data_IF_884473266521
#
_entry.id   IF_884473266521
#
_cell.length_a   1.000
_cell.length_b   1.000
_cell.length_c   1.000
_cell.angle_alpha   90.00
_cell.angle_beta   90.00
_cell.angle_gamma   90.00
#
_symmetry.space_group_name_H-M   'P 1'
#
loop_
_entity.id
_entity.type
_entity.pdbx_description
1 polymer ?
#
# COMPACT_ATOMS: atom_id res chain seq x y z
N UNK A 1 59.53 16.54 -33.39
CA UNK A 1 58.60 15.16 -32.66
C UNK A 1 57.42 16.52 -31.98
N UNK A 2 55.99 16.40 -32.83
CA UNK A 2 55.08 17.10 -31.95
C UNK A 2 54.14 16.64 -31.10
N UNK A 3 54.10 16.65 -29.92
CA UNK A 3 53.55 15.45 -29.41
C UNK A 3 51.81 16.44 -29.13
N UNK A 4 50.56 14.87 -29.86
CA UNK A 4 49.56 15.58 -29.90
C UNK A 4 48.94 14.69 -28.62
N UNK A 5 48.66 15.59 -27.75
CA UNK A 5 47.83 15.18 -26.61
C UNK A 5 46.57 14.64 -26.46
N UNK A 6 45.69 13.88 -26.13
CA UNK A 6 44.41 13.39 -26.23
C UNK A 6 43.52 14.09 -26.03
N UNK A 7 42.54 14.24 -26.81
CA UNK A 7 41.29 15.40 -26.58
C UNK A 7 40.68 14.26 -25.42
N UNK A 8 40.12 14.37 -24.36
CA UNK A 8 39.31 13.93 -23.59
C UNK A 8 37.99 14.88 -23.95
N UNK A 9 37.38 13.84 -24.88
CA UNK A 9 35.99 14.78 -24.54
C UNK A 9 35.59 14.63 -23.18
N UNK A 10 34.88 15.55 -22.54
CA UNK A 10 34.18 15.89 -21.43
C UNK A 10 32.48 15.01 -21.90
N UNK A 11 32.67 14.19 -20.96
CA UNK A 11 30.99 13.15 -21.22
C UNK A 11 30.36 14.48 -20.54
N UNK A 12 29.11 15.11 -22.03
CA UNK A 12 28.13 15.72 -21.35
C UNK A 12 27.26 15.41 -20.20
N UNK A 13 26.76 15.59 -19.23
CA UNK A 13 26.45 15.77 -18.15
C UNK A 13 24.65 15.10 -19.02
N UNK A 14 24.71 13.31 -18.48
CA UNK A 14 23.25 13.03 -18.83
C UNK A 14 22.26 13.32 -17.96
N UNK A 15 21.47 13.67 -18.81
CA UNK A 15 20.20 14.47 -17.92
C UNK A 15 19.27 12.92 -17.97
N UNK A 16 18.92 12.93 -16.74
CA UNK A 16 17.70 11.69 -16.13
C UNK A 16 16.76 12.17 -16.81
N UNK A 17 16.30 10.85 -17.64
CA UNK A 17 14.71 10.58 -18.30
C UNK A 17 14.23 11.29 -17.16
N UNK A 18 12.61 11.57 -17.74
CA UNK A 18 11.62 11.52 -16.87
C UNK A 18 10.93 10.30 -16.81
N UNK A 19 9.98 10.15 -15.45
CA UNK A 19 9.09 9.03 -15.75
C UNK A 19 8.32 9.68 -16.38
N UNK A 20 7.41 8.24 -17.27
CA UNK A 20 6.45 8.79 -17.89
C UNK A 20 5.63 7.51 -17.49
N UNK A 21 3.98 7.39 -17.46
CA UNK A 21 3.23 6.76 -17.49
C UNK A 21 3.00 5.29 -18.21
N UNK A 22 3.14 3.90 -17.67
CA UNK A 22 3.28 3.19 -18.83
C UNK A 22 4.87 2.47 -18.82
N UNK A 23 6.07 3.68 -18.58
CA UNK A 23 7.58 3.05 -18.44
C UNK A 23 7.70 1.81 -18.34
N UNK A 24 8.87 1.23 -18.86
CA UNK A 24 8.89 -0.61 -18.04
C UNK A 24 10.24 -0.31 -17.61
N UNK A 25 10.18 -0.50 -16.30
CA UNK A 25 12.10 0.13 -15.33
C UNK A 25 12.24 -0.98 -14.42
N UNK A 26 13.36 -1.31 -14.09
CA UNK A 26 13.79 -1.39 -12.40
C UNK A 26 13.25 -0.79 -11.65
N UNK A 27 13.17 -1.15 -10.32
CA UNK A 27 13.10 -0.75 -9.41
C UNK A 27 14.27 0.59 -9.04
N UNK A 28 15.27 0.04 -9.13
CA UNK A 28 16.84 1.23 -9.16
C UNK A 28 16.56 2.19 -9.91
N UNK A 29 15.57 1.67 -10.86
CA UNK A 29 16.02 2.72 -12.22
C UNK A 29 14.75 3.66 -11.91
N UNK A 30 13.70 3.10 -11.93
CA UNK A 30 12.51 3.73 -11.29
C UNK A 30 13.03 5.20 -9.80
N UNK A 31 13.44 4.81 -8.84
CA UNK A 31 13.90 5.54 -8.21
C UNK A 31 14.77 6.94 -7.96
N UNK A 32 16.16 6.34 -9.20
CA UNK A 32 16.50 7.06 -9.93
C UNK A 32 15.92 8.73 -10.51
N UNK A 33 14.81 8.03 -11.84
CA UNK A 33 14.44 9.10 -12.13
C UNK A 33 13.55 9.65 -11.11
N UNK A 34 12.69 8.95 -10.46
CA UNK A 34 11.35 9.43 -9.37
C UNK A 34 12.50 10.69 -8.32
N UNK A 35 13.28 10.45 -7.90
CA UNK A 35 14.35 11.30 -6.83
C UNK A 35 14.82 12.10 -7.84
N UNK A 36 14.71 12.41 -9.48
CA UNK A 36 14.90 13.58 -10.01
C UNK A 36 13.57 14.67 -10.03
N UNK A 37 12.69 14.05 -9.82
CA UNK A 37 11.24 14.68 -10.14
C UNK A 37 10.37 14.84 -8.72
N UNK A 38 11.08 15.68 -7.81
CA UNK A 38 10.70 16.30 -7.08
C UNK A 38 9.25 17.28 -6.59
N UNK A 39 8.47 17.55 -8.01
CA UNK A 39 7.42 17.74 -7.99
C UNK A 39 6.19 16.71 -8.51
N UNK A 40 7.05 16.10 -8.85
CA UNK A 40 6.35 14.43 -8.78
C UNK A 40 5.53 13.72 -7.09
N UNK A 41 4.21 14.03 -6.91
CA UNK A 41 3.76 14.00 -5.85
C UNK A 41 3.14 12.08 -5.57
N UNK A 42 2.67 11.59 -6.87
CA UNK A 42 2.67 9.69 -6.41
C UNK A 42 3.04 9.30 -7.62
N UNK A 43 3.87 8.09 -7.44
CA UNK A 43 3.75 7.08 -8.50
C UNK A 43 4.36 6.11 -7.78
N UNK A 44 4.17 4.77 -8.89
CA UNK A 44 4.09 4.06 -8.36
C UNK A 44 4.92 2.23 -9.25
N UNK A 45 5.53 1.92 -9.03
CA UNK A 45 6.42 0.86 -9.85
C UNK A 45 5.34 -0.78 -9.38
N UNK A 46 4.68 -1.37 -10.29
CA UNK A 46 3.88 -2.46 -10.09
C UNK A 46 4.24 -3.71 -11.20
N UNK A 47 4.70 -4.24 -11.17
CA UNK A 47 5.15 -5.37 -12.43
C UNK A 47 6.27 -4.77 -13.21
N UNK A 48 7.19 -4.04 -13.03
CA UNK A 48 7.85 -3.21 -13.39
C UNK A 48 7.66 -1.98 -14.30
N UNK A 49 6.03 -1.89 -14.44
CA UNK A 49 5.57 -0.62 -15.11
C UNK A 49 4.83 0.64 -14.31
N UNK A 50 5.77 1.58 -14.45
CA UNK A 50 4.80 2.90 -14.03
C UNK A 50 4.04 3.02 -14.13
N UNK A 51 3.24 3.91 -12.95
CA UNK A 51 1.85 4.28 -12.58
C UNK A 51 2.32 5.40 -11.94
N UNK A 52 1.78 6.80 -12.73
CA UNK A 52 1.90 8.13 -12.16
C UNK A 52 0.18 8.55 -11.89
N UNK A 53 -0.55 8.45 -10.74
CA UNK A 53 -1.58 9.27 -10.25
C UNK A 53 -1.35 10.36 -10.39
N UNK A 54 -2.19 10.64 -11.21
CA UNK A 54 -2.31 12.29 -11.40
C UNK A 54 -4.15 13.35 -11.28
N UNK A 55 -4.68 11.85 -10.86
CA UNK A 55 -6.42 12.76 -10.43
C UNK A 55 -6.34 13.73 -9.48
N UNK A 56 -6.97 14.58 -9.55
CA UNK A 56 -7.73 15.16 -8.26
C UNK A 56 -8.31 13.88 -7.37
N UNK A 57 -8.32 14.06 -5.97
CA UNK A 57 -8.88 13.55 -4.82
C UNK A 57 -9.99 13.63 -4.52
N UNK A 58 -11.39 12.96 -4.84
CA UNK A 58 -12.68 13.64 -4.41
C UNK A 58 -13.06 13.05 -3.00
N UNK A 59 -13.40 14.01 -2.25
CA UNK A 59 -13.62 13.11 -0.39
C UNK A 59 -14.41 12.07 -0.21
N UNK A 60 -15.38 11.98 -1.53
CA UNK A 60 -16.36 10.83 -1.32
C UNK A 60 -16.46 9.75 -1.75
N UNK A 61 -15.14 9.88 -2.59
CA UNK A 61 -14.64 8.60 -3.13
C UNK A 61 -13.36 8.15 -2.74
N UNK A 62 -12.46 9.17 -2.43
CA UNK A 62 -11.44 8.63 -1.49
C UNK A 62 -11.22 9.26 -0.11
N UNK A 63 -11.45 10.80 -0.04
CA UNK A 63 -10.95 11.17 1.19
C UNK A 63 -11.56 11.17 2.66
N UNK A 64 -12.72 10.61 2.28
CA UNK A 64 -13.62 10.32 3.55
C UNK A 64 -13.33 8.68 3.91
N UNK A 65 -13.41 7.48 2.55
CA UNK A 65 -13.00 6.71 2.96
C UNK A 65 -11.92 5.92 3.49
N UNK A 66 -10.84 6.56 3.10
CA UNK A 66 -9.10 7.03 3.73
C UNK A 66 -9.18 7.22 5.17
N UNK A 67 -9.84 8.32 5.04
CA UNK A 67 -9.61 8.88 6.40
C UNK A 67 -10.16 8.10 7.53
N UNK A 68 -11.77 7.16 7.04
CA UNK A 68 -12.49 6.56 8.21
C UNK A 68 -11.35 4.99 8.65
N UNK A 69 -10.88 4.41 7.22
CA UNK A 69 -9.67 3.54 7.67
C UNK A 69 -8.33 3.49 8.23
N UNK A 70 -8.03 5.27 8.08
CA UNK A 70 -7.03 5.04 9.08
C UNK A 70 -7.13 5.56 10.52
N UNK A 71 -8.74 6.03 10.54
CA UNK A 71 -8.76 6.39 11.86
C UNK A 71 -9.50 4.99 12.55
N UNK A 72 -9.67 3.91 11.74
CA UNK A 72 -10.11 2.82 12.72
C UNK A 72 -8.56 1.99 12.89
N UNK A 73 -7.61 1.90 12.02
CA UNK A 73 -6.07 1.65 12.38
C UNK A 73 -5.44 1.75 13.22
N UNK A 74 -5.88 3.35 13.37
CA UNK A 74 -5.37 4.02 14.43
C UNK A 74 -5.65 3.98 16.02
N UNK A 75 -6.84 3.34 16.01
CA UNK A 75 -7.62 3.77 17.36
C UNK A 75 -6.78 1.71 17.67
N UNK A 76 -7.08 1.10 16.83
CA UNK A 76 -6.37 -0.67 16.97
C UNK A 76 -4.67 -0.59 16.96
N UNK A 77 -4.02 0.22 16.76
CA UNK A 77 -2.65 0.66 16.94
C UNK A 77 -2.20 1.06 18.15
N UNK A 78 -3.49 2.04 18.70
CA UNK A 78 -2.88 2.66 19.86
C UNK A 78 -3.13 1.43 21.02
N UNK A 79 -4.19 0.45 21.10
CA UNK A 79 -4.03 -0.33 21.95
C UNK A 79 -3.82 -1.10 21.86
N UNK A 80 -2.65 -1.64 20.76
CA UNK A 80 -1.92 -3.01 20.33
C UNK A 80 -0.34 -2.54 20.28
N UNK A 81 0.63 -3.14 21.09
CA UNK A 81 1.86 -2.49 20.91
C UNK A 81 2.63 -3.28 20.00
N UNK A 82 3.71 -2.84 19.64
CA UNK A 82 4.83 -3.55 18.53
C UNK A 82 4.32 -3.30 17.14
N UNK A 83 2.89 -2.21 17.07
CA UNK A 83 2.74 -2.12 15.56
C UNK A 83 2.93 -0.97 14.84
N UNK A 84 3.41 -0.51 13.72
CA UNK A 84 3.64 0.48 13.10
C UNK A 84 2.35 0.55 11.77
N UNK A 85 1.26 2.02 11.78
CA UNK A 85 0.57 1.97 10.99
C UNK A 85 1.56 3.01 10.06
N UNK A 86 1.16 2.91 8.55
CA UNK A 86 1.67 3.87 7.57
C UNK A 86 0.46 4.43 6.94
N UNK A 87 0.53 5.67 6.32
CA UNK A 87 -0.52 6.48 5.54
C UNK A 87 0.54 6.93 4.20
N UNK A 88 0.00 5.81 3.08
CA UNK A 88 0.92 6.77 2.09
C UNK A 88 2.02 6.18 1.73
N UNK A 89 2.43 5.16 2.26
CA UNK A 89 3.86 4.98 2.49
C UNK A 89 4.48 4.03 1.58
N UNK A 90 5.52 4.65 0.82
CA UNK A 90 6.16 3.44 -0.60
C UNK A 90 6.55 2.22 0.29
N UNK A 91 6.25 1.54 -0.29
CA UNK A 91 6.95 0.10 0.07
C UNK A 91 7.61 -0.75 -1.23
N UNK A 92 9.33 -0.65 -0.82
CA UNK A 92 9.80 -1.45 -1.35
C UNK A 92 9.54 -2.78 -1.28
N UNK A 93 8.93 -3.86 -2.36
CA UNK A 93 8.84 -4.95 -1.93
C UNK A 93 9.58 -6.61 -2.55
N UNK A 94 10.12 -5.97 -3.84
CA UNK A 94 11.06 -6.39 -4.96
C UNK A 94 11.60 -5.74 -5.52
N UNK A 95 12.60 -6.20 -6.98
CA UNK A 95 13.29 -5.69 -7.58
C UNK A 95 12.32 -4.99 -8.93
N UNK A 96 10.95 -5.44 -8.87
CA UNK A 96 9.79 -4.63 -9.77
C UNK A 96 8.90 -4.38 -9.58
N UNK A 97 8.90 -3.84 -7.61
CA UNK A 97 7.65 -3.35 -7.22
C UNK A 97 8.03 -2.41 -6.05
N UNK A 98 7.18 -1.32 -6.33
CA UNK A 98 7.33 -0.36 -5.11
C UNK A 98 6.03 0.05 -5.17
N UNK A 99 5.12 -0.30 -4.69
CA UNK A 99 3.75 0.30 -4.29
C UNK A 99 3.77 1.55 -3.36
N UNK A 100 2.88 2.54 -3.23
CA UNK A 100 2.26 3.21 -2.44
C UNK A 100 1.18 2.94 -2.08
N UNK A 101 0.70 2.18 -1.27
CA UNK A 101 -0.60 2.02 -0.88
C UNK A 101 -1.56 2.48 0.15
N UNK A 102 -2.48 3.12 0.27
CA UNK A 102 -3.17 4.10 1.23
C UNK A 102 -2.93 3.43 2.63
N UNK A 103 -3.20 2.49 2.95
CA UNK A 103 -2.58 2.48 4.70
C UNK A 103 -1.82 1.09 4.47
N UNK A 104 -1.13 1.18 5.44
CA UNK A 104 -0.58 -0.46 5.83
C UNK A 104 -0.10 -0.55 7.52
N UNK A 105 -0.14 -1.39 7.68
CA UNK A 105 -0.49 -2.02 9.21
C UNK A 105 0.82 -3.15 9.19
N UNK A 106 2.23 -2.72 9.97
CA UNK A 106 3.09 -4.12 9.90
C UNK A 106 3.70 -4.17 11.79
N UNK A 107 3.66 -5.34 12.12
CA UNK A 107 4.61 -5.63 13.23
C UNK A 107 6.09 -5.19 13.07
N UNK A 108 6.52 -3.86 14.09
CA UNK A 108 7.80 -3.33 14.32
C UNK A 108 8.79 -5.05 14.80
N UNK A 109 8.94 -5.58 15.53
CA UNK A 109 9.29 -6.71 16.43
C UNK A 109 8.95 -7.98 15.99
N UNK A 110 9.72 -8.79 15.12
CA UNK A 110 9.38 -9.86 14.27
C UNK A 110 8.30 -10.22 13.26
N UNK A 111 8.48 -8.89 12.55
CA UNK A 111 7.35 -8.86 11.79
C UNK A 111 8.01 -9.05 10.38
N UNK A 112 7.66 -9.37 8.98
CA UNK A 112 8.06 -9.51 8.14
C UNK A 112 9.28 -7.87 7.17
N UNK A 113 8.84 -7.13 7.43
CA UNK A 113 8.92 -6.14 6.81
C UNK A 113 10.20 -5.32 7.83
N UNK A 114 11.09 -4.47 7.16
CA UNK A 114 11.71 -3.24 8.66
C UNK A 114 11.90 -2.17 7.38
N UNK A 115 12.63 -1.25 8.24
CA UNK A 115 12.59 0.26 7.73
C UNK A 115 13.83 0.75 7.49
N UNK A 116 14.07 0.52 6.04
CA UNK A 116 15.74 1.41 5.71
C UNK A 116 16.00 2.33 6.40
N UNK A 117 17.69 2.50 6.30
CA UNK A 117 18.04 3.88 6.01
C UNK A 117 17.18 5.40 6.07
N UNK A 118 16.68 4.85 4.65
CA UNK A 118 16.32 6.50 4.13
C UNK A 118 15.10 6.07 4.33
N UNK A 119 14.34 5.86 5.24
CA UNK A 119 13.31 5.98 6.08
C UNK A 119 11.65 4.84 5.13
N UNK A 120 12.21 4.24 3.85
CA UNK A 120 11.32 3.45 3.55
C UNK A 120 10.95 2.08 4.45
N UNK A 121 9.83 1.53 3.93
CA UNK A 121 9.28 0.45 4.38
C UNK A 121 10.04 -0.89 3.25
N UNK A 122 11.16 -1.82 3.82
CA UNK A 122 11.54 -2.77 3.15
C UNK A 122 11.00 -4.14 3.02
N UNK A 123 10.49 -4.83 2.45
CA UNK A 123 9.79 -6.25 2.29
C UNK A 123 8.10 -6.18 2.39
N UNK A 124 7.33 -6.87 2.75
CA UNK A 124 5.88 -7.21 2.92
C UNK A 124 5.68 -6.38 4.50
N UNK A 125 4.88 -5.48 4.72
CA UNK A 125 4.17 -5.28 5.40
C UNK A 125 2.81 -6.76 6.07
N UNK A 126 2.56 -7.04 6.46
CA UNK A 126 1.11 -7.85 7.30
C UNK A 126 0.01 -7.41 6.73
N UNK A 127 -0.30 -5.99 6.83
CA UNK A 127 -1.36 -5.87 6.18
C UNK A 127 -1.35 -4.44 4.68
N UNK A 128 -2.01 -4.13 4.21
CA UNK A 128 -2.12 -3.65 3.22
C UNK A 128 -3.28 -2.96 2.53
N UNK A 129 -3.93 -1.95 2.56
CA UNK A 129 -5.25 -1.50 1.99
C UNK A 129 -4.81 -0.33 1.17
N UNK A 130 -6.36 -0.62 -0.27
CA UNK A 130 -6.28 0.21 -0.97
C UNK A 130 -7.85 0.58 -0.81
N UNK A 131 -7.89 1.78 -1.53
CA UNK A 131 -9.10 2.69 -1.50
C UNK A 131 -9.87 2.93 -2.93
N UNK A 132 -10.23 1.70 -3.75
CA UNK A 132 -10.16 1.72 -4.95
C UNK A 132 -11.13 2.71 -5.37
N UNK A 133 -11.12 3.72 -6.10
CA UNK A 133 -12.35 4.40 -6.89
C UNK A 133 -12.65 4.18 -8.28
N UNK A 134 -11.19 4.74 -9.11
CA UNK A 134 -10.93 4.39 -9.96
C UNK A 134 -9.93 3.55 -10.43
N UNK A 135 -9.34 2.89 -9.85
CA UNK A 135 -8.17 1.57 -9.97
C UNK A 135 -8.54 0.38 -9.47
N UNK A 136 -9.56 -0.10 -9.62
CA UNK A 136 -10.38 -1.07 -8.82
C UNK A 136 -10.09 -2.32 -9.74
N UNK A 137 -9.38 -2.24 -11.05
CA UNK A 137 -9.17 -3.25 -12.08
C UNK A 137 -7.62 -3.49 -11.74
N UNK A 138 -6.92 -2.29 -11.36
CA UNK A 138 -5.04 -2.68 -10.77
C UNK A 138 -5.15 -3.15 -8.85
N UNK A 139 -5.81 -2.33 -8.64
CA UNK A 139 -6.19 -2.98 -7.33
C UNK A 139 -6.68 -4.77 -7.18
N UNK A 140 -7.31 -5.10 -8.26
CA UNK A 140 -7.80 -6.20 -7.58
C UNK A 140 -7.33 -7.79 -8.37
N UNK A 141 -6.17 -7.19 -9.50
CA UNK A 141 -5.82 -8.05 -10.30
C UNK A 141 -4.06 -7.74 -10.11
N UNK A 142 -3.61 -6.30 -10.59
CA UNK A 142 -2.17 -6.81 -10.64
C UNK A 142 -1.52 -6.58 -9.29
N UNK A 143 -1.96 -5.77 -8.79
CA UNK A 143 -1.52 -5.32 -6.74
C UNK A 143 -1.93 -6.36 -6.01
N UNK A 144 -2.92 -7.05 -5.90
CA UNK A 144 -3.73 -8.55 -5.48
C UNK A 144 -2.15 -9.30 -5.97
N UNK A 145 -1.77 -9.83 -7.24
CA UNK A 145 -0.97 -10.57 -7.02
C UNK A 145 0.57 -10.52 -6.84
N UNK A 146 0.80 -8.88 -7.24
CA UNK A 146 2.19 -8.43 -6.63
C UNK A 146 2.27 -8.81 -4.74
N UNK A 147 1.10 -8.59 -4.08
CA UNK A 147 1.31 -8.64 -2.70
C UNK A 147 1.02 -10.05 -2.35
N UNK A 148 0.44 -10.66 -3.57
CA UNK A 148 -0.16 -12.09 -2.98
C UNK A 148 1.62 -12.69 -2.91
N UNK A 149 2.05 -12.97 -4.12
CA UNK A 149 3.40 -13.61 -4.54
C UNK A 149 4.75 -13.02 -3.69
N UNK A 150 4.64 -11.16 -2.73
CA UNK A 150 5.83 -10.78 -1.71
C UNK A 150 4.80 -11.20 -0.70
N UNK A 151 4.01 -11.99 0.07
CA UNK A 151 3.71 -12.24 1.21
C UNK A 151 2.99 -11.32 1.98
N UNK A 152 2.55 -10.44 1.57
CA UNK A 152 1.20 -9.58 2.23
C UNK A 152 0.19 -10.50 2.64
N UNK A 153 0.14 -10.75 4.14
CA UNK A 153 -0.49 -11.83 4.85
C UNK A 153 -1.76 -11.36 4.94
N UNK A 154 -2.49 -10.39 4.81
CA UNK A 154 -3.55 -9.38 4.59
C UNK A 154 -4.01 -8.35 3.74
N UNK A 155 -4.67 -8.39 2.46
CA UNK A 155 -4.58 -7.08 1.85
C UNK A 155 -6.45 -6.68 1.61
N UNK A 156 -6.81 -5.67 2.03
CA UNK A 156 -7.86 -5.07 1.70
C UNK A 156 -8.22 -3.80 1.04
N UNK A 157 -9.26 -4.43 -0.15
CA UNK A 157 -9.58 -3.44 -1.15
C UNK A 157 -11.01 -3.26 -0.59
N UNK A 158 -11.38 -1.04 -0.84
CA UNK A 158 -12.42 -0.77 -0.57
C UNK A 158 -12.90 -0.09 -1.81
N UNK A 159 -13.75 -1.14 -2.60
CA UNK A 159 -14.41 -0.88 -4.01
C UNK A 159 -15.47 0.43 -3.77
N UNK A 160 -15.34 1.65 -3.58
CA UNK A 160 -16.01 2.18 -3.22
C UNK A 160 -17.55 2.84 -4.27
N UNK A 161 -17.29 3.08 -5.50
CA UNK A 161 -18.43 3.01 -6.35
C UNK A 161 -19.22 1.83 -6.44
N UNK A 162 -18.20 0.77 -6.48
CA UNK A 162 -18.84 -0.70 -6.22
C UNK A 162 -19.61 -1.00 -4.86
N UNK A 163 -19.65 0.15 -3.47
CA UNK A 163 -20.18 -0.24 -2.56
C UNK A 163 -19.75 -1.68 -1.66
N UNK A 164 -18.78 -1.71 -1.89
CA UNK A 164 -18.10 -3.12 -1.60
C UNK A 164 -16.14 -3.06 -1.03
N UNK A 165 -16.39 -4.24 -0.09
CA UNK A 165 -15.45 -4.15 0.53
C UNK A 165 -14.70 -5.50 0.92
N UNK A 166 -13.53 -5.88 -0.05
CA UNK A 166 -12.86 -7.11 0.27
C UNK A 166 -12.08 -7.34 1.10
N UNK A 167 -11.70 -8.29 1.93
CA UNK A 167 -10.25 -8.67 2.65
C UNK A 167 -9.77 -9.84 2.18
N UNK A 168 -8.56 -9.80 2.16
CA UNK A 168 -7.89 -11.08 1.97
C UNK A 168 -7.12 -11.36 2.65
N UNK A 169 -7.48 -13.03 2.61
CA UNK A 169 -5.86 -13.33 3.70
C UNK A 169 -5.40 -14.39 2.65
N UNK A 170 -3.88 -14.43 2.89
CA UNK A 170 -2.84 -15.28 2.39
C UNK A 170 -3.13 -16.51 2.99
N UNK A 171 -3.48 -18.03 2.27
CA UNK A 171 -3.54 -18.93 2.72
C UNK A 171 -2.68 -19.98 2.10
N UNK A 172 -1.59 -20.53 1.78
CA UNK A 172 -1.04 -21.66 1.04
C UNK A 172 -0.52 -20.95 -0.28
N UNK A 173 -0.07 -19.80 -0.11
CA UNK A 173 0.52 -19.14 -1.33
C UNK A 173 -0.63 -18.19 -2.66
N UNK A 174 -2.34 -18.50 -1.75
CA UNK A 174 -3.38 -18.26 -2.66
C UNK A 174 -4.59 -16.88 -1.48
N UNK A 175 -4.70 -16.28 -1.99
CA UNK A 175 -5.93 -15.11 -1.43
C UNK A 175 -7.03 -15.89 -1.02
N UNK A 176 -7.59 -15.95 -0.12
CA UNK A 176 -8.69 -16.11 0.50
C UNK A 176 -9.65 -15.11 0.99
N UNK A 177 -10.60 -14.84 0.64
CA UNK A 177 -11.51 -13.77 0.93
C UNK A 177 -12.11 -14.15 1.87
N UNK A 178 -11.96 -13.12 3.37
CA UNK A 178 -12.51 -13.20 4.54
C UNK A 178 -13.77 -13.17 4.56
N UNK A 179 -15.19 -14.33 4.87
CA UNK A 179 -16.50 -13.73 4.53
C UNK A 179 -16.79 -13.15 6.27
N UNK A 180 -17.70 -12.30 6.36
CA UNK A 180 -18.29 -11.58 7.57
C UNK A 180 -18.87 -12.64 8.19
N UNK A 181 -19.12 -12.84 9.83
CA UNK A 181 -19.61 -13.79 10.44
C UNK A 181 -20.87 -13.41 10.52
N UNK A 182 -21.62 -14.13 11.16
CA UNK A 182 -22.84 -14.04 11.38
C UNK A 182 -23.51 -12.79 11.95
N UNK A 183 -22.90 -11.90 12.37
CA UNK A 183 -23.38 -10.99 12.61
C UNK A 183 -22.49 -9.58 11.83
N UNK A 184 -22.14 -10.00 10.76
CA UNK A 184 -21.54 -9.43 9.77
C UNK A 184 -20.15 -8.69 9.65
N UNK A 185 -19.66 -9.07 10.53
CA UNK A 185 -18.25 -8.63 11.19
C UNK A 185 -17.32 -9.51 10.55
N UNK A 186 -16.35 -8.95 10.18
CA UNK A 186 -14.69 -9.64 9.66
C UNK A 186 -13.48 -9.03 10.74
N UNK A 187 -13.29 -10.44 11.06
CA UNK A 187 -11.86 -10.75 12.14
C UNK A 187 -10.83 -11.20 10.93
N UNK A 188 -9.79 -10.31 11.69
CA UNK A 188 -8.04 -10.61 10.99
C UNK A 188 -7.72 -11.86 11.70
N UNK A 189 -6.99 -12.38 11.02
CA UNK A 189 -6.74 -13.79 11.38
C UNK A 189 -5.08 -13.43 11.52
N UNK A 190 -4.74 -12.44 11.66
CA UNK A 190 -2.86 -12.24 11.66
C UNK A 190 -2.73 -11.14 12.79
N UNK A 191 -4.00 -10.09 13.26
CA UNK A 191 -3.81 -9.10 13.74
C UNK A 191 -5.25 -9.02 15.28
N UNK A 192 -4.98 -10.23 15.86
CA UNK A 192 -5.90 -10.35 16.99
C UNK A 192 -7.30 -9.45 18.00
N UNK A 193 -8.01 -9.31 17.23
CA UNK A 193 -9.07 -8.25 17.62
C UNK A 193 -8.83 -7.31 16.83
N UNK A 194 -8.51 -7.06 15.79
CA UNK A 194 -8.92 -6.21 14.56
C UNK A 194 -10.01 -6.78 13.83
N UNK A 195 -11.49 -5.72 14.53
CA UNK A 195 -12.25 -6.52 13.98
C UNK A 195 -13.23 -5.39 13.27
N UNK A 196 -14.09 -5.38 11.81
CA UNK A 196 -14.82 -4.78 11.09
C UNK A 196 -16.41 -4.60 11.15
N UNK A 197 -17.18 -3.98 11.37
CA UNK A 197 -18.68 -4.46 10.56
C UNK A 197 -18.31 -3.51 9.18
N UNK A 198 -18.75 -4.24 8.48
CA UNK A 198 -18.38 -4.58 6.91
C UNK A 198 -19.76 -3.54 6.27
N UNK A 199 -20.88 -3.86 6.89
CA UNK A 199 -22.06 -2.91 6.20
C UNK A 199 -22.10 -1.60 7.42
N UNK A 200 -21.99 -1.07 8.43
CA UNK A 200 -21.22 -0.10 8.84
C UNK A 200 -20.57 0.95 7.99
N UNK A 201 -19.32 -0.14 8.03
CA UNK A 201 -18.50 0.69 6.84
C UNK A 201 -18.68 1.21 5.90
N UNK A 202 -19.51 0.33 4.81
CA UNK A 202 -20.33 0.71 3.77
C UNK A 202 -21.19 1.95 3.79
N UNK A 203 -21.86 1.89 5.10
CA UNK A 203 -23.09 2.91 5.61
C UNK A 203 -22.30 4.17 5.91
N UNK A 204 -20.58 4.18 6.50
CA UNK A 204 -20.25 5.50 6.56
C UNK A 204 -20.50 5.44 7.84
N UNK A 205 -20.97 4.50 8.56
CA UNK A 205 -21.04 4.56 10.55
C UNK A 205 -19.85 4.06 10.93
N UNK A 206 -18.99 5.24 10.71
CA UNK A 206 -17.51 4.98 11.32
C UNK A 206 -17.67 4.60 13.16
N UNK A 207 -18.66 5.40 14.05
CA UNK A 207 -18.75 5.08 15.26
C UNK A 207 -19.15 3.69 15.94
N UNK A 208 -20.05 2.96 14.59
CA UNK A 208 -20.09 1.96 14.94
C UNK A 208 -19.21 0.59 14.21
N UNK A 209 -18.36 0.96 13.92
CA UNK A 209 -16.95 0.41 13.51
C UNK A 209 -16.22 0.23 14.32
N UNK A 210 -16.04 1.45 15.40
CA UNK A 210 -15.07 1.57 16.48
C UNK A 210 -15.82 0.74 17.63
N UNK A 211 -16.90 0.60 17.89
CA UNK A 211 -17.49 -0.32 18.92
C UNK A 211 -17.22 -1.61 18.67
N UNK A 212 -17.56 -1.57 17.43
CA UNK A 212 -17.39 -3.49 16.90
C UNK A 212 -15.78 -4.21 17.35
N UNK A 213 -14.60 -2.65 16.88
CA UNK A 213 -13.25 -2.79 16.87
C UNK A 213 -13.05 -2.85 18.40
N UNK A 214 -13.74 -2.31 19.23
CA UNK A 214 -13.39 -1.78 20.94
C UNK A 214 -13.45 -3.63 21.26
N UNK A 215 -14.82 -3.85 21.10
CA UNK A 215 -15.12 -5.27 21.55
C UNK A 215 -14.33 -6.50 21.20
N UNK A 216 -13.62 -6.63 19.88
CA UNK A 216 -12.39 -7.02 19.32
C UNK A 216 -10.98 -7.12 20.48
N UNK A 217 -10.65 -6.01 20.71
CA UNK A 217 -9.71 -5.61 21.37
C UNK A 217 -10.22 -5.74 22.57
N UNK A 218 -11.28 -5.76 23.37
CA UNK A 218 -11.16 -6.33 25.06
C UNK A 218 -11.24 -8.02 24.59
N UNK A 219 -11.55 -8.63 23.59
CA UNK A 219 -11.73 -10.01 23.62
C UNK A 219 -10.78 -11.22 23.55
N UNK A 220 -9.33 -10.37 22.86
CA UNK A 220 -8.23 -10.76 22.63
C UNK A 220 -7.01 -11.46 23.35
#
# INVERSE_FOLDING_TARGET
MITVEPITLAKSPQTIPRLENGDKLTRREFERRYKAMPNLKKAELIEGIVYIVASPLRITNHGEPHADIIGWLSVYKAFTPNLQLGDNCTVRLDADNEPQPDALLRIKNGGQSTISEDGYVEGAPELIVEIAASTVSLDLHQKLNVYRRNQVQEYLVWRVEDREFDWFRLTNEEYIKLEPNSEGIICSQIFPGLWLDKDALLAGDLAKCLEVLQLGIARR
#
